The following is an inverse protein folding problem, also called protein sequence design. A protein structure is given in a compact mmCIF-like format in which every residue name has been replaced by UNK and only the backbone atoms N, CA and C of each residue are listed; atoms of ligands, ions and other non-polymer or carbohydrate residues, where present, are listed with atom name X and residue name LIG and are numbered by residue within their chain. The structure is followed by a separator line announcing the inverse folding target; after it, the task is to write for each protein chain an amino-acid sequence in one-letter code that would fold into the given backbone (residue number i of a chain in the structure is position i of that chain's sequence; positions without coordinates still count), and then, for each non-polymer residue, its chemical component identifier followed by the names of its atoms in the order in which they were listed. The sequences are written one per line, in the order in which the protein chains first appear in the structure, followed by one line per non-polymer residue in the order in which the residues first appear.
data_IF_230134711116
#
_entry.id   IF_230134711116
#
_cell.length_a   1.000
_cell.length_b   1.000
_cell.length_c   1.000
_cell.angle_alpha   90.00
_cell.angle_beta   90.00
_cell.angle_gamma   90.00
#
_symmetry.space_group_name_H-M   'P 1'
#
loop_
_entity.id
_entity.type
_entity.pdbx_description
1 polymer ?
#
# COMPACT_ATOMS: atom_id res chain seq x y z
N UNK A 1 -19.08 11.70 -17.13
CA UNK A 1 -18.44 10.66 -16.26
C UNK A 1 -17.95 12.13 -14.91
N UNK A 2 -19.15 11.77 -13.80
CA UNK A 2 -19.34 12.81 -12.82
C UNK A 2 -18.14 12.50 -11.65
N UNK A 3 -17.96 13.88 -11.15
CA UNK A 3 -17.33 13.41 -9.92
C UNK A 3 -17.51 12.23 -8.84
N UNK A 4 -18.39 12.13 -8.64
CA UNK A 4 -18.99 11.04 -7.83
C UNK A 4 -18.38 9.26 -8.32
N UNK A 5 -17.97 9.06 -10.14
CA UNK A 5 -17.55 8.04 -10.44
C UNK A 5 -16.21 7.97 -10.48
N UNK A 6 -15.31 9.31 -10.54
CA UNK A 6 -13.74 9.20 -9.86
C UNK A 6 -13.53 9.00 -8.72
N UNK A 7 -14.44 9.22 -7.92
CA UNK A 7 -14.10 8.87 -6.52
C UNK A 7 -14.54 7.26 -6.20
N UNK A 8 -15.58 6.85 -6.60
CA UNK A 8 -15.32 5.26 -6.72
C UNK A 8 -14.21 4.65 -7.61
N UNK A 9 -13.58 5.16 -8.53
CA UNK A 9 -12.44 4.74 -9.31
C UNK A 9 -11.47 4.54 -8.59
N UNK A 10 -11.21 5.62 -7.96
CA UNK A 10 -10.18 6.21 -7.46
C UNK A 10 -9.84 4.83 -6.18
N UNK A 11 -10.82 4.73 -4.99
CA UNK A 11 -11.23 3.44 -4.10
C UNK A 11 -10.80 2.04 -4.80
N UNK A 12 -12.03 2.05 -5.62
CA UNK A 12 -11.57 0.47 -6.02
C UNK A 12 -10.19 -0.06 -6.69
N UNK A 13 -9.11 1.06 -7.00
CA UNK A 13 -8.32 0.86 -7.34
C UNK A 13 -7.40 0.80 -6.10
N UNK A 14 -7.36 1.55 -5.13
CA UNK A 14 -6.32 1.58 -3.71
C UNK A 14 -6.94 0.14 -3.15
N UNK A 15 -8.28 -0.08 -2.78
CA UNK A 15 -8.64 -1.39 -2.39
C UNK A 15 -8.07 -2.84 -3.95
N UNK A 16 -7.96 -2.63 -4.48
CA UNK A 16 -7.68 -3.42 -5.55
C UNK A 16 -5.94 -4.17 -5.30
N UNK A 17 -5.10 -2.54 -5.42
CA UNK A 17 -3.70 -3.13 -4.84
C UNK A 17 -3.21 -3.32 -3.61
N UNK A 18 -4.57 -2.66 -2.87
CA UNK A 18 -4.16 -3.44 -0.66
C UNK A 18 -4.75 -5.06 -1.15
N UNK A 19 -5.46 -5.50 -1.61
CA UNK A 19 -5.05 -7.24 -1.71
C UNK A 19 -4.57 -7.78 -2.89
N UNK A 20 -3.78 -7.10 -3.63
CA UNK A 20 -2.91 -7.69 -4.67
C UNK A 20 -1.67 -7.51 -3.40
N UNK A 21 -1.46 -6.43 -2.30
CA UNK A 21 -0.24 -6.47 -1.89
C UNK A 21 -0.68 -7.89 -0.99
N UNK A 22 -1.31 -8.20 0.15
CA UNK A 22 -1.48 -9.17 1.03
C UNK A 22 -1.52 -10.34 0.32
N UNK A 23 -2.17 -10.62 -0.85
CA UNK A 23 -2.05 -11.65 -1.36
C UNK A 23 0.13 -11.63 -1.44
N UNK A 24 0.37 -11.22 -2.68
CA UNK A 24 1.68 -10.82 -2.59
C UNK A 24 2.59 -10.99 -1.29
N UNK A 25 2.34 -10.77 -0.35
CA UNK A 25 2.60 -11.05 1.03
C UNK A 25 2.72 -12.44 1.73
N UNK A 26 1.48 -12.87 1.65
CA UNK A 26 0.70 -14.17 1.84
C UNK A 26 2.45 -15.48 0.99
N UNK A 27 2.12 -15.13 -0.18
CA UNK A 27 2.94 -15.94 -1.56
C UNK A 27 4.71 -15.81 -1.20
N UNK A 28 5.12 -14.85 -0.31
CA UNK A 28 6.14 -15.16 -0.35
C UNK A 28 7.02 -14.13 -1.34
N UNK A 29 6.34 -13.28 -2.62
CA UNK A 29 6.71 -12.31 -3.33
C UNK A 29 7.01 -11.05 -3.39
N UNK A 30 8.21 -11.28 -2.42
CA UNK A 30 8.72 -10.00 -1.65
C UNK A 30 8.86 -8.64 -2.53
N UNK A 31 9.10 -8.69 -4.00
CA UNK A 31 9.21 -7.46 -4.75
C UNK A 31 8.17 -7.23 -5.36
N UNK A 32 7.24 -8.44 -5.70
CA UNK A 32 5.49 -7.66 -6.24
C UNK A 32 5.06 -6.89 -4.75
N UNK A 33 5.21 -7.25 -3.13
CA UNK A 33 4.88 -6.55 -2.54
C UNK A 33 5.49 -5.06 -2.16
N UNK A 34 6.64 -4.90 -2.45
CA UNK A 34 7.09 -3.70 -2.28
C UNK A 34 6.95 -2.98 -3.47
N UNK A 35 6.26 -3.06 -4.66
CA UNK A 35 5.76 -2.62 -5.73
C UNK A 35 4.18 -2.18 -5.50
N UNK A 36 3.88 -3.17 -5.15
CA UNK A 36 1.90 -2.70 -4.66
C UNK A 36 1.89 -1.75 -3.61
N UNK A 37 3.23 -1.72 -2.55
CA UNK A 37 3.53 -0.89 -1.76
C UNK A 37 3.65 0.44 -2.02
N UNK A 38 4.76 0.42 -3.00
CA UNK A 38 4.91 1.70 -3.24
C UNK A 38 3.54 2.23 -4.16
N UNK A 39 3.06 1.41 -4.77
CA UNK A 39 1.87 1.85 -6.10
C UNK A 39 0.83 2.62 -5.14
N UNK A 40 0.45 2.16 -3.70
CA UNK A 40 -0.24 2.70 -2.41
C UNK A 40 0.05 4.29 -2.46
N UNK A 41 1.42 4.20 -2.56
CA UNK A 41 2.05 5.47 -1.62
C UNK A 41 1.80 6.38 -2.78
N UNK A 42 1.99 6.71 -4.19
CA UNK A 42 1.48 7.30 -5.11
C UNK A 42 0.61 7.25 -5.54
N UNK A 43 -0.65 6.93 -5.00
CA UNK A 43 -1.51 6.93 -5.42
C UNK A 43 -2.39 8.10 -4.23
N UNK A 44 -1.71 7.41 -3.21
CA UNK A 44 -2.32 8.55 -1.93
C UNK A 44 -2.02 9.73 -2.17
N UNK A 45 -0.73 10.01 -2.35
CA UNK A 45 0.44 11.46 -2.84
C UNK A 45 -0.72 12.18 -3.82
N UNK A 46 -0.91 11.28 -4.88
CA UNK A 46 -1.48 11.74 -6.07
C UNK A 46 -3.11 12.52 -5.63
N UNK A 47 -3.73 11.52 -4.97
CA UNK A 47 -4.71 12.44 -4.66
C UNK A 47 -5.04 13.39 -3.76
N UNK A 48 -4.10 13.29 -2.99
CA UNK A 48 -3.47 14.71 -1.90
C UNK A 48 -3.16 15.36 -2.37
N UNK A 49 -2.58 15.71 -3.66
CA UNK A 49 -1.76 17.02 -4.65
C UNK A 49 -3.19 17.54 -5.29
N UNK A 50 -4.12 16.82 -5.69
CA UNK A 50 -4.98 17.13 -6.87
C UNK A 50 -6.48 17.13 -5.48
N UNK A 51 -6.16 17.10 -4.65
CA UNK A 51 -7.10 17.32 -3.89
C UNK A 51 -8.47 16.63 -3.77
N UNK A 52 -8.38 15.50 -3.84
CA UNK A 52 -9.21 13.84 -4.34
C UNK A 52 -9.13 13.56 -2.32
N UNK A 53 -8.70 14.02 -1.97
CA UNK A 53 -8.03 13.85 -0.03
C UNK A 53 -7.53 14.75 0.61
N UNK A 54 -8.53 14.94 1.60
CA UNK A 54 -7.24 16.02 2.38
C UNK A 54 -5.96 15.80 2.82
N UNK A 55 -5.53 16.65 3.44
CA UNK A 55 -4.03 16.47 3.98
C UNK A 55 -3.36 15.28 4.92
N UNK A 56 -4.57 16.19 5.89
CA UNK A 56 -4.86 14.90 7.47
C UNK A 56 -5.30 13.52 6.83
N UNK A 57 -6.11 13.32 5.53
CA UNK A 57 -6.31 12.17 5.37
C UNK A 57 -5.03 11.24 4.87
N UNK A 58 -4.71 12.20 4.19
CA UNK A 58 -3.01 11.88 3.48
C UNK A 58 -2.12 10.99 3.96
N UNK A 59 -1.56 11.94 5.41
CA UNK A 59 -1.42 11.45 6.23
C UNK A 59 -1.10 10.28 7.10
N UNK A 60 -2.44 9.76 7.43
CA UNK A 60 -3.26 8.83 8.19
C UNK A 60 -3.30 8.05 7.48
N UNK A 61 -3.23 8.26 5.90
CA UNK A 61 -2.87 6.76 5.13
C UNK A 61 -1.67 6.14 4.97
N UNK A 62 -0.35 7.77 5.08
CA UNK A 62 1.16 7.10 4.73
C UNK A 62 1.70 6.60 6.30
N UNK A 63 0.78 6.40 7.37
CA UNK A 63 1.52 6.36 8.01
C UNK A 63 0.81 4.59 8.46
N UNK A 64 0.02 4.02 7.74
CA UNK A 64 -0.80 2.71 7.62
C UNK A 64 0.41 2.26 6.56
N UNK A 65 0.52 2.77 5.77
CA UNK A 65 1.48 2.54 4.67
C UNK A 65 2.99 1.74 5.00
N UNK A 66 3.49 3.08 6.30
CA UNK A 66 4.70 2.98 6.77
C UNK A 66 4.72 1.49 7.63
N UNK A 67 3.58 1.50 8.45
CA UNK A 67 2.93 0.05 9.49
C UNK A 67 3.24 -0.94 8.30
N UNK A 68 2.80 -1.28 7.04
CA UNK A 68 2.87 -2.06 6.44
C UNK A 68 3.98 -2.60 5.76
N UNK A 69 4.80 -1.51 5.46
CA UNK A 69 5.97 -1.50 4.71
C UNK A 69 6.90 -2.51 5.93
N UNK A 70 6.95 -2.13 7.51
CA UNK A 70 7.76 -2.64 8.07
C UNK A 70 7.24 -4.06 8.87
N UNK A 71 5.69 -4.93 8.58
CA UNK A 71 6.23 -5.71 8.82
C UNK A 71 6.38 -6.64 7.01
N UNK A 72 6.29 -6.41 5.89
CA UNK A 72 6.62 -6.64 4.87
C UNK A 72 7.94 -7.01 5.13
N UNK A 73 8.62 -5.97 5.72
CA UNK A 73 10.39 -6.10 5.60
C UNK A 73 10.50 -7.25 6.67
N UNK A 74 10.16 -7.15 7.59
CA UNK A 74 10.01 -8.21 8.86
C UNK A 74 9.65 -10.31 8.73
N UNK A 75 8.30 -9.78 7.54
CA UNK A 75 8.06 -10.94 6.94
C UNK A 75 9.29 -11.66 5.97
N UNK A 76 9.95 -10.93 5.37
CA UNK A 76 10.81 -11.24 4.43
C UNK A 76 12.21 -11.45 5.44
N UNK A 77 12.69 -10.88 6.40
CA UNK A 77 13.81 -10.68 7.03
C UNK A 77 14.31 -12.05 6.96
N UNK A 78 15.62 -12.84 6.71
CA UNK A 78 15.84 -14.05 6.85
C UNK A 78 16.28 -14.41 8.02
N UNK A 79 15.31 -15.78 8.58
CA UNK A 79 15.23 -16.17 10.74
C UNK A 79 17.10 -16.29 10.83
N UNK A 80 17.48 -15.73 11.74
CA UNK A 80 18.41 -16.22 11.95
C UNK A 80 18.78 -17.48 11.87
N UNK A 81 19.69 -18.29 11.15
CA UNK A 81 20.08 -20.06 11.27
C UNK A 81 20.32 -20.07 12.52
N UNK A 82 19.55 -21.00 13.41
CA UNK A 82 19.47 -21.97 14.35
C UNK A 82 21.11 -22.56 14.25
N UNK A 83 22.21 -22.26 14.50
CA UNK A 83 23.12 -22.82 14.96
C UNK A 83 23.03 -23.85 15.71
N UNK A 84 22.81 -25.07 15.71
CA UNK A 84 22.46 -26.74 15.99
C UNK A 84 24.31 -27.06 16.31
#
# INVERSE_FOLDING_TARGET
MTTQDRGSAFKNICDETTRNLLTAVKEGRQNQARIYLATLSGLIMGASTTGGISQAQAYQQMEMINSMRLEIDRAFEPQPKQVT
#
